data_IF_887025193021
#
_entry.id   IF_887025193021
#
_cell.length_a   1.000
_cell.length_b   1.000
_cell.length_c   1.000
_cell.angle_alpha   90.00
_cell.angle_beta   90.00
_cell.angle_gamma   90.00
#
_symmetry.space_group_name_H-M   'P 1'
#
loop_
_entity.id
_entity.type
_entity.pdbx_description
1 polymer ?
#
# COMPACT_ATOMS: atom_id res chain seq x y z
N UNK A 1 -7.96 37.17 -13.69
CA UNK A 1 -7.45 36.28 -12.93
C UNK A 1 -6.13 35.79 -13.45
N UNK A 2 -4.89 35.88 -12.48
CA UNK A 2 -3.85 34.47 -12.70
C UNK A 2 -4.22 33.78 -12.50
N UNK A 3 -3.83 32.64 -13.34
CA UNK A 3 -4.18 31.25 -13.29
C UNK A 3 -2.74 30.57 -11.78
N UNK A 4 -3.47 29.87 -11.05
CA UNK A 4 -2.30 29.52 -9.42
C UNK A 4 -1.17 28.73 -10.16
N UNK A 5 -1.19 27.75 -11.27
CA UNK A 5 -0.73 27.02 -11.74
C UNK A 5 0.59 27.97 -12.40
N UNK A 6 0.51 28.87 -12.34
CA UNK A 6 1.90 30.36 -13.02
C UNK A 6 2.50 30.26 -11.88
N UNK A 7 2.53 30.07 -10.83
CA UNK A 7 3.67 30.01 -9.39
C UNK A 7 5.41 29.16 -10.02
N UNK A 8 5.84 29.98 -9.37
CA UNK A 8 7.45 29.35 -9.92
C UNK A 8 7.42 27.67 -9.32
N UNK A 9 7.95 26.58 -10.14
CA UNK A 9 8.04 25.39 -9.72
C UNK A 9 8.49 24.82 -7.74
N UNK A 10 9.59 26.03 -7.80
CA UNK A 10 10.14 26.07 -6.41
C UNK A 10 9.30 26.30 -5.35
N UNK A 11 8.18 27.15 -5.87
CA UNK A 11 6.89 27.52 -4.88
C UNK A 11 6.31 26.41 -4.70
N UNK A 12 5.90 25.86 -5.72
CA UNK A 12 5.18 24.10 -6.05
C UNK A 12 5.79 22.87 -4.96
N UNK A 13 7.10 23.13 -5.25
CA UNK A 13 7.95 21.98 -4.71
C UNK A 13 7.56 22.07 -2.95
N UNK A 14 7.83 23.80 -2.45
CA UNK A 14 7.98 23.81 -1.15
C UNK A 14 6.41 23.31 -0.51
N UNK A 15 5.30 24.01 -1.28
CA UNK A 15 3.91 23.16 -1.45
C UNK A 15 3.92 21.41 -1.16
N UNK A 16 3.82 21.23 -1.96
CA UNK A 16 4.22 19.67 -2.48
C UNK A 16 4.45 18.74 -1.49
N UNK A 17 6.26 19.20 -0.74
CA UNK A 17 6.72 18.30 0.02
C UNK A 17 6.23 18.05 1.76
N UNK A 18 5.51 18.98 2.14
CA UNK A 18 4.55 19.29 2.88
C UNK A 18 2.79 18.14 2.92
N UNK A 19 2.85 17.84 1.67
CA UNK A 19 1.29 17.02 1.31
C UNK A 19 1.70 15.52 2.06
N UNK A 20 0.78 15.08 2.62
CA UNK A 20 0.69 13.68 2.76
C UNK A 20 0.16 13.21 1.23
N UNK A 21 0.21 11.80 1.87
CA UNK A 21 -0.35 10.72 0.43
C UNK A 21 -1.79 11.00 -0.13
N UNK A 22 -2.50 11.44 0.97
CA UNK A 22 -4.10 11.59 0.05
C UNK A 22 -4.28 12.46 -0.28
N UNK A 23 -3.96 13.36 0.17
CA UNK A 23 -3.93 15.35 0.15
C UNK A 23 -2.95 15.12 -1.88
N UNK A 24 -1.84 14.82 -1.45
CA UNK A 24 -1.15 14.37 -2.95
C UNK A 24 -2.00 13.71 -3.83
N UNK A 25 -2.57 12.29 -3.80
CA UNK A 25 -3.51 11.36 -4.42
C UNK A 25 -4.92 12.67 -5.16
N UNK A 26 -5.32 13.67 -4.16
CA UNK A 26 -5.90 14.40 -5.00
C UNK A 26 -6.02 15.50 -5.97
N UNK A 27 -4.57 15.82 -5.49
CA UNK A 27 -3.63 16.75 -6.58
C UNK A 27 -3.66 16.10 -7.85
N UNK A 28 -3.45 14.53 -7.59
CA UNK A 28 -3.28 13.78 -9.27
C UNK A 28 -4.55 14.02 -10.22
N UNK A 29 -6.03 13.90 -9.37
CA UNK A 29 -7.04 14.15 -10.21
C UNK A 29 -7.47 15.56 -10.62
N UNK A 30 -6.43 16.75 -10.11
CA UNK A 30 -7.66 18.08 -10.54
C UNK A 30 -6.96 18.05 -12.04
N UNK A 31 -5.72 18.13 -12.80
CA UNK A 31 -5.02 18.38 -13.70
C UNK A 31 -3.47 17.66 -14.04
N UNK A 32 -3.57 17.73 -15.30
CA UNK A 32 -2.06 17.17 -15.71
C UNK A 32 -0.69 17.95 -14.73
N UNK A 33 -0.70 19.33 -14.46
CA UNK A 33 0.28 20.42 -14.39
C UNK A 33 0.09 19.69 -12.49
N UNK A 34 -0.53 19.55 -12.17
CA UNK A 34 -0.19 19.26 -10.44
C UNK A 34 -0.18 17.70 -10.66
N UNK A 35 -0.72 16.54 -11.29
CA UNK A 35 -0.15 15.36 -11.24
C UNK A 35 1.42 15.23 -11.35
N UNK A 36 2.15 16.52 -12.32
CA UNK A 36 3.29 16.27 -12.85
C UNK A 36 4.26 16.88 -11.59
N UNK A 37 3.54 17.67 -10.51
CA UNK A 37 4.41 17.91 -9.41
C UNK A 37 4.48 16.63 -8.66
N UNK A 38 3.39 15.72 -8.24
CA UNK A 38 3.33 14.73 -7.47
C UNK A 38 4.78 13.80 -8.10
N UNK A 39 5.18 13.70 -9.49
CA UNK A 39 6.26 13.89 -9.53
C UNK A 39 7.68 14.09 -9.07
N UNK A 40 7.54 15.14 -8.26
CA UNK A 40 9.01 15.39 -7.91
C UNK A 40 9.65 14.49 -6.65
N UNK A 41 11.39 14.87 -6.67
CA UNK A 41 11.85 14.04 -5.74
C UNK A 41 11.21 13.85 -4.42
N UNK A 42 11.20 14.61 -4.04
CA UNK A 42 10.04 15.13 -2.66
C UNK A 42 9.21 14.63 -2.24
N UNK A 43 8.49 14.75 -3.16
CA UNK A 43 7.55 13.64 -3.31
C UNK A 43 6.99 12.13 -3.34
N UNK A 44 8.31 11.60 -3.95
CA UNK A 44 8.66 9.67 -4.01
C UNK A 44 8.33 9.19 -2.87
N UNK A 45 8.58 9.56 -1.60
CA UNK A 45 8.74 9.15 -0.48
C UNK A 45 7.24 9.04 -0.05
N UNK A 46 6.87 9.88 -0.06
CA UNK A 46 4.96 10.08 0.78
C UNK A 46 4.61 9.45 -0.27
N UNK A 47 4.55 9.19 -1.79
CA UNK A 47 3.98 8.24 -2.64
C UNK A 47 4.17 7.16 -2.51
N UNK A 48 5.27 6.46 -1.79
CA UNK A 48 5.64 5.05 -1.66
C UNK A 48 6.57 4.48 -2.88
N UNK A 49 7.37 5.64 -3.87
CA UNK A 49 7.71 5.34 -4.94
C UNK A 49 8.98 5.39 -4.83
N UNK A 50 9.80 5.88 -3.55
CA UNK A 50 11.37 5.83 -3.24
C UNK A 50 11.99 4.35 -3.74
N UNK A 51 13.46 4.70 -4.74
CA UNK A 51 13.84 3.49 -5.12
C UNK A 51 14.70 2.75 -4.23
N UNK A 52 15.01 3.43 -3.01
CA UNK A 52 16.14 2.41 -2.60
C UNK A 52 15.44 1.20 -1.74
N UNK A 53 15.61 -0.03 -1.85
CA UNK A 53 14.98 -1.42 -1.62
C UNK A 53 16.07 -1.55 -0.53
N UNK A 54 15.03 -2.17 1.09
CA UNK A 54 16.18 -2.88 1.59
C UNK A 54 15.90 -4.51 1.20
N UNK A 55 16.93 -4.93 0.83
CA UNK A 55 17.15 -6.22 0.67
C UNK A 55 16.89 -7.09 1.55
N UNK A 56 16.52 -8.40 1.23
CA UNK A 56 16.35 -9.37 2.08
C UNK A 56 17.62 -9.47 2.96
N UNK A 57 17.73 -9.65 4.01
CA UNK A 57 17.97 -9.76 4.93
C UNK A 57 19.01 -8.52 5.61
N UNK A 58 18.57 -7.28 4.86
CA UNK A 58 18.84 -5.95 5.02
C UNK A 58 18.01 -5.44 6.58
N UNK A 59 19.01 -4.40 7.10
CA UNK A 59 18.45 -3.88 8.42
C UNK A 59 17.29 -3.31 8.09
N UNK A 60 15.93 -3.64 9.15
CA UNK A 60 14.95 -2.69 9.01
C UNK A 60 14.76 -1.96 10.25
N UNK A 61 14.90 -0.57 10.21
CA UNK A 61 14.59 0.11 11.11
C UNK A 61 12.69 0.07 11.11
N UNK A 62 11.89 -0.46 12.48
CA UNK A 62 11.14 -0.31 12.50
C UNK A 62 10.31 1.10 12.98
N UNK A 63 11.04 1.67 13.53
CA UNK A 63 10.37 4.12 14.07
C UNK A 63 10.51 4.00 12.66
N UNK A 64 10.84 3.92 11.74
CA UNK A 64 10.96 4.64 10.13
C UNK A 64 10.38 4.03 9.53
N UNK A 65 9.83 2.55 9.29
CA UNK A 65 9.06 2.02 8.50
C UNK A 65 7.74 1.96 8.36
N UNK A 66 6.89 2.53 7.65
CA UNK A 66 5.74 2.85 7.29
C UNK A 66 4.97 1.43 6.04
N UNK A 67 3.80 1.65 6.06
CA UNK A 67 2.78 1.05 5.16
C UNK A 67 1.97 1.92 4.11
N UNK A 68 1.98 1.47 2.88
CA UNK A 68 1.06 2.08 1.76
C UNK A 68 -0.12 2.27 2.79
N UNK A 69 -0.71 3.74 2.99
CA UNK A 69 -1.97 3.80 3.37
C UNK A 69 -3.03 3.35 2.65
N UNK A 70 -2.82 2.46 1.64
CA UNK A 70 -3.57 2.27 0.45
C UNK A 70 -4.37 0.80 1.08
N UNK A 71 -3.90 0.28 2.29
CA UNK A 71 -4.20 -0.59 2.61
C UNK A 71 -5.56 -0.24 3.63
N UNK A 72 -5.86 0.90 4.35
CA UNK A 72 -7.09 1.08 5.24
C UNK A 72 -7.83 1.75 4.40
N UNK A 73 -7.98 2.09 3.05
CA UNK A 73 -9.06 2.42 2.10
C UNK A 73 -9.51 1.36 1.11
N UNK A 74 -8.85 -0.04 1.13
CA UNK A 74 -9.23 -1.27 0.75
C UNK A 74 -10.28 -1.75 1.14
N UNK A 75 -11.45 -2.36 0.14
CA UNK A 75 -12.31 -3.79 0.78
C UNK A 75 -11.68 -4.56 0.08
N UNK A 76 -11.66 -6.07 0.32
CA UNK A 76 -11.83 -7.29 -0.06
C UNK A 76 -12.46 -8.14 0.55
N UNK A 77 -13.07 -9.10 -0.21
CA UNK A 77 -13.55 -10.39 0.37
C UNK A 77 -12.56 -11.69 0.59
N UNK A 78 -12.33 -12.20 1.47
CA UNK A 78 -11.46 -13.17 1.64
C UNK A 78 -11.97 -14.38 0.50
N UNK A 79 -13.42 -14.51 -0.08
CA UNK A 79 -13.55 -15.41 -1.19
C UNK A 79 -13.21 -14.62 -3.03
N UNK A 80 -12.90 -13.43 -2.83
CA UNK A 80 -12.77 -12.12 -3.88
C UNK A 80 -11.80 -12.75 -4.77
N UNK A 81 -11.62 -12.52 -5.56
CA UNK A 81 -10.32 -12.38 -6.55
C UNK A 81 -9.92 -10.71 -6.81
N UNK A 82 -8.25 -10.49 -7.00
CA UNK A 82 -8.07 -9.75 -7.22
C UNK A 82 -8.96 -8.10 -8.13
N UNK A 83 -9.55 -8.97 -8.86
CA UNK A 83 -10.81 -8.35 -9.85
C UNK A 83 -11.81 -7.58 -8.55
N UNK A 84 -12.02 -8.20 -7.61
CA UNK A 84 -12.77 -8.20 -6.77
C UNK A 84 -12.38 -6.93 -5.32
N UNK A 85 -11.01 -6.61 -5.40
CA UNK A 85 -10.21 -5.77 -4.45
C UNK A 85 -10.70 -4.12 -4.87
N UNK A 86 -11.39 -3.26 -3.93
CA UNK A 86 -12.06 -2.10 -4.86
C UNK A 86 -11.17 -1.02 -3.49
N UNK A 87 -10.60 -0.16 -4.10
CA UNK A 87 -10.03 1.47 -3.36
C UNK A 87 -11.05 2.18 -3.20
N UNK A 88 -11.67 2.49 -2.19
CA UNK A 88 -12.32 3.14 -1.80
C UNK A 88 -11.96 4.97 -1.56
N UNK A 89 -12.35 6.00 -2.52
CA UNK A 89 -12.07 7.44 -2.26
C UNK A 89 -12.19 7.88 -0.65
N UNK A 90 -11.40 8.81 -0.33
CA UNK A 90 -11.08 9.46 0.42
C UNK A 90 -12.64 9.77 1.35
N UNK A 91 -13.38 9.84 0.58
CA UNK A 91 -15.21 10.21 1.50
C UNK A 91 -15.81 8.75 1.20
N UNK A 92 -15.11 7.69 1.06
CA UNK A 92 -15.96 6.62 0.92
C UNK A 92 -16.72 5.90 0.17
N UNK A 93 -17.25 7.43 -1.03
CA UNK A 93 -18.47 7.41 -1.17
C UNK A 93 -18.36 6.84 -2.97
N UNK A 94 -17.05 6.33 -3.24
CA UNK A 94 -17.14 6.13 -4.90
C UNK A 94 -15.86 4.37 -4.50
N UNK A 95 -15.75 3.67 -5.55
CA UNK A 95 -14.84 2.76 -5.33
C UNK A 95 -13.82 2.61 -6.88
N UNK A 96 -12.95 2.08 -6.43
CA UNK A 96 -12.11 2.21 -7.93
C UNK A 96 -11.91 0.63 -7.39
N UNK A 97 -11.77 -0.48 -8.67
CA UNK A 97 -10.71 -1.43 -8.71
C UNK A 97 -9.03 -0.86 -8.41
N UNK A 98 -8.57 -1.95 -7.44
CA UNK A 98 -7.22 -1.60 -7.39
C UNK A 98 -6.22 -1.76 -8.55
N UNK A 99 -6.18 -2.15 -9.40
CA UNK A 99 -5.75 -2.94 -10.70
C UNK A 99 -5.78 -1.60 -11.67
N UNK A 100 -6.84 -0.51 -11.40
CA UNK A 100 -7.49 0.73 -12.27
C UNK A 100 -6.27 2.18 -11.97
N UNK A 101 -6.14 2.03 -10.18
CA UNK A 101 -5.02 2.73 -9.46
C UNK A 101 -3.77 3.00 -9.49
N UNK A 102 -2.69 3.92 -9.45
CA UNK A 102 -0.89 3.74 -9.46
C UNK A 102 -0.86 3.15 -8.15
N UNK A 103 -1.78 3.11 -6.94
CA UNK A 103 -1.46 2.71 -5.59
C UNK A 103 -1.07 0.86 -5.69
N UNK A 104 -1.91 0.14 -7.00
CA UNK A 104 -1.48 -1.17 -7.19
C UNK A 104 0.23 -1.31 -7.46
N UNK A 105 0.82 -0.05 -8.55
CA UNK A 105 2.25 0.08 -8.72
C UNK A 105 3.25 0.14 -7.53
N UNK A 106 2.91 1.47 -6.48
CA UNK A 106 3.44 1.95 -5.56
C UNK A 106 4.01 0.75 -4.53
N UNK A 107 5.38 1.03 -3.85
CA UNK A 107 5.31 0.46 -3.00
C UNK A 107 4.34 -0.04 -1.88
N UNK A 108 4.30 -1.63 -1.03
CA UNK A 108 3.67 -1.67 0.12
C UNK A 108 3.85 -1.26 1.05
N UNK A 109 5.50 -0.65 1.30
CA UNK A 109 6.30 -0.59 2.16
C UNK A 109 6.96 0.96 2.30
N UNK A 110 7.62 2.04 3.04
CA UNK A 110 8.42 3.20 2.92
C UNK A 110 9.07 3.21 4.06
N UNK A 111 10.49 3.13 3.94
CA UNK A 111 11.40 2.18 2.87
C UNK A 111 10.94 1.11 2.11
N UNK A 112 11.03 0.71 0.91
CA UNK A 112 10.30 -0.13 0.48
C UNK A 112 11.39 -1.35 0.86
N UNK A 113 10.47 -2.31 1.17
CA UNK A 113 11.72 -3.67 1.34
C UNK A 113 10.97 -4.66 0.08
N UNK A 114 12.18 -5.85 -0.22
CA UNK A 114 12.18 -6.49 -0.99
C UNK A 114 11.71 -7.96 -0.79
N UNK A 115 11.42 -8.19 1.01
CA UNK A 115 10.53 -9.46 1.72
C UNK A 115 9.43 -8.92 2.34
N UNK A 116 8.07 -9.84 2.22
CA UNK A 116 7.48 -9.71 3.15
C UNK A 116 6.98 -11.39 3.68
N UNK A 117 6.83 -11.20 5.04
CA UNK A 117 6.46 -12.39 5.39
C UNK A 117 5.00 -12.33 5.36
N UNK A 118 4.02 -12.65 5.55
CA UNK A 118 2.16 -12.54 5.93
C UNK A 118 2.03 -13.71 6.77
N UNK A 119 1.41 -13.68 8.16
CA UNK A 119 1.25 -14.64 8.92
C UNK A 119 -0.74 -14.05 9.09
N UNK A 120 -1.40 -14.94 8.51
CA UNK A 120 -2.92 -15.03 9.26
C UNK A 120 -3.29 -16.14 9.78
N UNK A 121 -3.36 -15.99 10.76
CA UNK A 121 -3.31 -16.58 12.79
C UNK A 121 -2.56 -17.81 12.64
N UNK A 122 -2.66 -19.08 12.61
CA UNK A 122 -1.68 -19.92 13.42
C UNK A 122 -1.85 -20.75 11.42
N UNK A 123 -1.72 -20.07 10.66
CA UNK A 123 -1.44 -20.71 9.30
C UNK A 123 -0.42 -20.44 9.26
N UNK A 124 -0.08 -21.51 7.77
CA UNK A 124 1.67 -21.51 7.03
C UNK A 124 1.23 -20.13 6.36
N UNK A 125 2.65 -19.07 7.29
CA UNK A 125 2.95 -18.24 6.44
C UNK A 125 3.41 -17.95 5.14
N UNK A 126 2.54 -16.84 4.52
CA UNK A 126 2.85 -16.31 3.05
C UNK A 126 4.31 -15.59 2.85
N UNK A 127 4.49 -15.89 1.95
CA UNK A 127 6.07 -14.67 1.66
C UNK A 127 5.89 -14.24 0.13
N UNK A 128 5.98 -12.98 0.05
CA UNK A 128 6.01 -12.27 -0.75
C UNK A 128 7.63 -11.57 -1.46
N UNK A 129 8.02 -11.94 -2.26
CA UNK A 129 9.64 -11.43 -2.76
C UNK A 129 9.37 -10.45 -3.99
N UNK A 130 9.84 -9.04 -4.16
CA UNK A 130 10.09 -8.46 -4.81
C UNK A 130 11.84 -7.89 -5.14
N UNK A 131 12.81 -7.88 -5.63
CA UNK A 131 14.45 -7.35 -5.50
C UNK A 131 13.80 -5.87 -6.06
N UNK A 132 12.95 -5.53 -6.16
CA UNK A 132 12.56 -4.20 -6.76
C UNK A 132 11.46 -3.51 -5.44
N UNK A 133 11.41 -4.37 -4.60
CA UNK A 133 10.45 -3.71 -3.43
C UNK A 133 9.34 -4.13 -4.30
N UNK A 134 8.71 -5.09 -2.89
CA UNK A 134 7.31 -5.65 -2.38
C UNK A 134 6.02 -4.67 -3.07
N UNK A 135 5.35 -4.61 -3.93
CA UNK A 135 4.19 -3.79 -4.08
C UNK A 135 3.09 -3.89 -3.72
N UNK A 136 1.87 -2.99 -3.48
CA UNK A 136 0.37 -2.93 -3.13
C UNK A 136 -0.43 -4.27 -3.71
N UNK A 137 -0.01 -4.18 -5.19
CA UNK A 137 -0.80 -5.48 -6.08
C UNK A 137 -0.34 -6.89 -5.40
N UNK A 138 1.42 -7.12 -5.18
CA UNK A 138 1.70 -8.35 -4.89
C UNK A 138 1.20 -8.75 -3.45
N UNK A 139 1.37 -7.83 -2.40
CA UNK A 139 0.05 -8.12 -1.27
C UNK A 139 -1.19 -8.79 -1.61
N UNK A 140 -1.82 -7.77 -2.09
CA UNK A 140 -3.61 -8.02 -2.29
C UNK A 140 -3.61 -9.52 -3.09
N UNK A 141 -2.58 -9.40 -4.50
CA UNK A 141 -2.30 -10.94 -5.08
C UNK A 141 -2.04 -11.82 -4.48
N UNK A 142 -1.24 -11.89 -3.25
CA UNK A 142 -1.26 -13.03 -2.59
C UNK A 142 -1.92 -13.51 -1.44
N UNK A 143 -2.30 -12.72 -0.87
CA UNK A 143 -4.06 -12.46 -0.50
C UNK A 143 -5.13 -13.70 -0.80
N UNK A 144 -5.16 -12.86 -2.35
CA UNK A 144 -6.32 -13.47 -2.69
C UNK A 144 -5.84 -14.86 -3.05
N UNK A 145 -5.05 -15.17 -3.52
CA UNK A 145 -4.47 -16.57 -3.81
C UNK A 145 -4.22 -17.79 -2.46
N UNK A 146 -4.13 -16.83 -1.12
CA UNK A 146 -4.29 -17.51 -0.05
C UNK A 146 -5.19 -18.11 0.31
N UNK A 147 -6.25 -17.12 0.42
CA UNK A 147 -7.97 -17.14 0.66
C UNK A 147 -8.72 -18.32 0.08
N UNK A 148 -8.30 -18.09 -1.54
CA UNK A 148 -8.45 -18.52 -2.66
C UNK A 148 -8.84 -20.12 -2.38
N UNK A 149 -8.15 -20.86 -1.30
CA UNK A 149 -7.66 -22.26 -0.97
C UNK A 149 -8.72 -22.42 -0.19
N UNK A 150 -9.47 -23.84 -0.34
CA UNK A 150 -10.79 -24.41 0.02
C UNK A 150 -10.55 -24.34 1.81
N UNK A 151 -9.34 -24.59 2.14
CA UNK A 151 -9.22 -25.05 3.78
C UNK A 151 -9.27 -23.57 4.23
N UNK A 152 -8.96 -22.52 3.93
CA UNK A 152 -9.33 -20.83 4.40
C UNK A 152 -10.63 -20.33 4.29
N UNK A 153 -11.10 -20.86 3.10
CA UNK A 153 -12.55 -20.05 2.59
C UNK A 153 -13.09 -20.64 3.26
N UNK A 154 -13.32 -21.49 3.59
CA UNK A 154 -14.40 -22.51 4.92
C UNK A 154 -14.80 -21.78 6.03
N UNK A 155 -13.43 -21.85 6.72
CA UNK A 155 -13.20 -21.16 7.91
C UNK A 155 -13.53 -19.70 8.34
N UNK A 156 -13.20 -18.76 6.91
CA UNK A 156 -13.08 -17.60 7.59
C UNK A 156 -14.56 -16.93 6.63
N UNK A 157 -15.39 -17.87 5.83
CA UNK A 157 -17.01 -17.35 5.41
C UNK A 157 -16.57 -15.88 3.85
N UNK A 158 -17.27 -14.68 4.19
CA UNK A 158 -17.52 -14.17 3.08
C UNK A 158 -16.73 -12.38 4.05
N UNK A 159 -16.05 -12.63 5.39
CA UNK A 159 -15.38 -11.81 6.37
C UNK A 159 -14.65 -10.74 5.26
N UNK A 160 -14.56 -9.51 5.95
CA UNK A 160 -14.42 -8.69 4.92
C UNK A 160 -13.54 -7.51 6.15
N UNK A 161 -12.02 -8.28 5.43
CA UNK A 161 -10.80 -7.95 6.41
C UNK A 161 -9.94 -7.18 6.13
N UNK A 162 -9.55 -5.83 5.89
CA UNK A 162 -8.20 -5.66 5.56
C UNK A 162 -8.08 -4.21 6.38
N UNK A 163 -8.59 -3.95 7.59
CA UNK A 163 -8.78 -2.81 8.23
C UNK A 163 -7.93 -3.22 9.79
N UNK A 164 -6.66 -1.98 10.10
CA UNK A 164 -5.96 -1.69 11.39
C UNK A 164 -5.01 -3.10 11.65
N UNK A 165 -3.82 -3.15 10.51
CA UNK A 165 -3.08 -4.30 10.38
C UNK A 165 -1.73 -3.52 11.17
N UNK A 166 -1.65 -3.63 12.56
CA UNK A 166 0.17 -3.55 12.87
C UNK A 166 0.76 -4.44 12.35
N UNK A 167 1.82 -3.40 11.74
CA UNK A 167 2.64 -4.50 10.72
C UNK A 167 4.65 -3.81 11.20
N UNK A 168 4.60 -3.72 12.65
CA UNK A 168 5.66 -3.16 13.14
C UNK A 168 6.30 -4.70 13.73
N UNK A 169 6.32 -5.67 13.05
CA UNK A 169 6.94 -7.08 13.16
C UNK A 169 8.09 -7.27 12.67
N UNK A 170 9.39 -8.45 13.33
CA UNK A 170 10.21 -8.89 12.22
C UNK A 170 10.47 -10.24 12.53
N UNK A 171 10.74 -11.49 11.77
CA UNK A 171 10.89 -12.64 12.22
C UNK A 171 12.68 -12.72 12.86
N UNK A 172 12.64 -13.78 13.14
CA UNK A 172 13.79 -14.67 13.76
C UNK A 172 14.78 -14.31 12.62
N UNK A 173 14.64 -13.79 11.47
CA UNK A 173 15.76 -13.40 10.53
C UNK A 173 15.77 -12.45 9.71
N UNK A 174 15.08 -11.23 10.98
CA UNK A 174 14.87 -9.53 10.94
C UNK A 174 14.29 -8.90 9.43
N UNK A 175 13.20 -10.28 9.14
CA UNK A 175 12.41 -9.72 8.06
C UNK A 175 10.90 -9.22 8.15
N UNK A 176 10.75 -8.36 7.48
CA UNK A 176 9.46 -7.79 7.92
C UNK A 176 8.59 -9.19 7.91
N UNK A 177 7.57 -9.08 8.86
CA UNK A 177 6.53 -10.13 9.46
C UNK A 177 5.42 -9.49 9.99
N UNK A 178 4.37 -9.85 9.23
CA UNK A 178 2.87 -9.24 9.52
C UNK A 178 2.06 -10.02 9.77
N UNK A 179 1.55 -10.49 11.39
CA UNK A 179 1.36 -11.12 11.92
C UNK A 179 -0.52 -10.60 11.89
N UNK A 180 -1.54 -11.15 11.10
CA UNK A 180 -2.87 -11.08 11.63
C UNK A 180 -3.34 -11.70 12.07
N UNK A 181 -3.80 -11.70 13.34
CA UNK A 181 -4.77 -12.51 14.38
C UNK A 181 -6.53 -12.78 14.73
N UNK A 182 -6.81 -11.32 14.43
CA UNK A 182 -8.25 -10.95 14.36
C UNK A 182 -8.87 -10.52 13.00
N UNK A 183 -10.16 -10.95 12.55
CA UNK A 183 -11.19 -10.54 12.03
C UNK A 183 -12.29 -9.84 11.99
N UNK A 184 -12.30 -8.44 11.45
CA UNK A 184 -13.95 -8.12 11.83
C UNK A 184 -14.46 -8.86 11.89
N UNK A 185 -15.27 -9.04 11.84
CA UNK A 185 -16.63 -10.06 12.27
C UNK A 185 -18.07 -9.09 11.29
#
# INVERSE_FOLDING_TARGET
MTSITKLPKEIWLGVFSHLDYTVLKTCMRVNKEFKSFTEFPACQKEMFRSKAVIQEGGTIDLDNLRLHPAFDYMSYFCTGELADVEFHNSDYTNTTVLTKTCAAEEHATDPPVAYIRIQIHSWKPMQIKNKTGVTVYQVMRSLCRFFSQADYRDRLGDHFVWNGWDFRHLDDEGRLFLPKFMFDS
#
